data_IF_108791007250
#
_entry.id   IF_108791007250
#
_cell.length_a   1.000
_cell.length_b   1.000
_cell.length_c   1.000
_cell.angle_alpha   90.00
_cell.angle_beta   90.00
_cell.angle_gamma   90.00
#
_symmetry.space_group_name_H-M   'P 1'
#
loop_
_entity.id
_entity.type
_entity.pdbx_description
1 polymer ?
#
# COMPACT_ATOMS: atom_id res chain seq x y z
N UNK A 1 9.48 -9.62 2.40
CA UNK A 1 8.98 -8.85 3.92
C UNK A 1 9.41 -7.18 4.38
N UNK A 2 9.14 -6.49 5.10
CA UNK A 2 9.95 -5.47 5.32
C UNK A 2 11.46 -5.67 5.72
N UNK A 3 12.25 -4.57 4.96
CA UNK A 3 13.81 -4.78 5.64
C UNK A 3 13.96 -3.85 6.73
N UNK A 4 12.74 -2.97 7.35
CA UNK A 4 12.63 -2.43 8.77
C UNK A 4 11.91 -2.77 9.22
N UNK A 5 11.81 -2.28 10.60
CA UNK A 5 10.55 -2.60 11.48
C UNK A 5 9.34 -2.19 11.14
N UNK A 6 7.83 -2.55 11.12
CA UNK A 6 7.00 -2.26 11.05
C UNK A 6 6.70 -0.93 11.79
N UNK A 7 5.38 0.12 11.55
CA UNK A 7 5.54 0.96 12.53
C UNK A 7 4.81 0.63 13.77
N UNK A 8 4.99 1.39 15.01
CA UNK A 8 4.04 0.98 15.94
C UNK A 8 2.60 0.76 15.86
N UNK A 9 1.56 -0.06 16.93
CA UNK A 9 0.56 -0.31 16.54
C UNK A 9 -0.56 1.04 16.79
N UNK A 10 0.34 1.85 18.13
CA UNK A 10 -0.05 2.85 18.42
C UNK A 10 0.48 4.29 17.94
N UNK A 11 0.81 5.08 17.13
CA UNK A 11 1.68 5.54 16.78
C UNK A 11 1.22 6.96 17.34
N UNK A 12 2.47 7.53 17.48
CA UNK A 12 2.67 9.20 18.58
C UNK A 12 1.82 10.56 17.62
N UNK A 13 2.57 9.73 16.07
CA UNK A 13 1.17 10.71 15.22
C UNK A 13 0.07 10.67 14.69
N UNK A 14 -0.44 11.60 15.02
CA UNK A 14 -1.92 11.93 14.93
C UNK A 14 -2.24 11.52 13.29
N UNK A 15 -1.29 12.14 12.08
CA UNK A 15 -1.31 11.99 10.28
C UNK A 15 -1.40 10.47 10.86
N UNK A 16 -0.55 9.56 11.02
CA UNK A 16 -0.53 8.28 10.81
C UNK A 16 -1.79 7.35 11.70
N UNK A 17 -1.92 8.40 12.96
CA UNK A 17 -3.26 7.26 13.60
C UNK A 17 -4.05 7.25 12.87
N UNK A 18 -4.81 8.72 12.09
CA UNK A 18 -5.84 8.94 11.92
C UNK A 18 -6.19 8.14 10.06
N UNK A 19 -4.84 7.84 9.33
CA UNK A 19 -5.08 6.98 8.07
C UNK A 19 -4.67 5.52 8.03
N UNK A 20 -4.31 5.16 9.82
CA UNK A 20 -4.45 3.22 9.92
C UNK A 20 -5.65 3.59 10.58
N UNK A 21 -6.51 4.33 11.37
CA UNK A 21 -7.88 4.03 11.88
C UNK A 21 -8.98 3.83 10.57
N UNK A 22 -8.73 4.45 9.31
CA UNK A 22 -9.66 3.75 7.93
C UNK A 22 -9.08 2.46 6.99
N UNK A 23 -8.19 1.88 7.51
CA UNK A 23 -7.99 0.88 6.89
C UNK A 23 -8.40 -0.19 7.44
N UNK A 24 -8.81 -1.30 6.16
CA UNK A 24 -9.63 -2.36 6.87
C UNK A 24 -8.13 -3.73 7.49
N UNK A 25 -8.68 -4.59 8.32
CA UNK A 25 -7.70 -5.57 9.41
C UNK A 25 -8.16 -6.90 8.34
N UNK A 26 -6.85 -7.66 8.31
CA UNK A 26 -5.45 -7.23 8.39
C UNK A 26 -4.73 -6.27 7.24
N UNK A 27 -4.10 -5.03 8.38
CA UNK A 27 -3.87 -4.42 7.13
C UNK A 27 -2.16 -4.80 6.21
N UNK A 28 -2.19 -4.95 5.02
CA UNK A 28 -1.06 -5.15 4.14
C UNK A 28 0.05 -4.57 4.43
N UNK A 29 0.88 -5.79 4.23
CA UNK A 29 2.73 -5.14 4.97
C UNK A 29 3.32 -3.56 4.54
N UNK A 30 2.54 -3.14 3.42
CA UNK A 30 2.61 -2.02 2.78
C UNK A 30 2.43 -1.14 3.28
N UNK A 31 1.07 -0.83 3.95
CA UNK A 31 0.49 -0.09 4.72
C UNK A 31 1.45 0.43 6.24
N UNK A 32 1.77 -1.16 7.01
CA UNK A 32 2.07 -1.11 8.03
C UNK A 32 3.67 -1.06 8.05
N UNK A 33 4.47 -0.78 6.53
CA UNK A 33 5.91 -0.43 6.73
C UNK A 33 5.59 1.30 6.11
N UNK A 34 5.31 1.62 5.37
CA UNK A 34 4.63 2.94 4.99
C UNK A 34 4.44 4.33 6.35
N UNK A 35 3.89 3.83 7.93
CA UNK A 35 3.53 4.14 8.85
C UNK A 35 4.56 4.72 9.83
N UNK A 36 5.74 4.27 9.01
CA UNK A 36 6.58 4.72 9.49
C UNK A 36 7.51 6.49 8.91
N UNK A 37 6.53 6.39 8.31
CA UNK A 37 7.18 7.99 6.97
C UNK A 37 5.57 9.12 7.49
N UNK A 38 4.89 9.53 8.59
CA UNK A 38 3.92 10.34 8.62
C UNK A 38 3.48 11.25 7.71
N UNK A 39 4.56 11.94 6.58
CA UNK A 39 4.18 12.75 5.74
C UNK A 39 3.44 11.75 4.24
N UNK A 40 4.39 10.73 3.84
CA UNK A 40 3.77 10.31 2.87
C UNK A 40 2.83 9.36 2.56
N UNK A 41 2.55 8.60 4.38
CA UNK A 41 1.14 7.49 4.20
C UNK A 41 0.16 8.37 3.64
N UNK A 42 -0.32 9.28 4.01
CA UNK A 42 -1.31 9.76 3.52
C UNK A 42 -1.76 9.56 1.83
N UNK A 43 -0.70 10.60 1.03
CA UNK A 43 -0.48 10.82 -0.29
C UNK A 43 -0.61 9.46 -0.83
N UNK A 44 0.30 8.43 -0.24
CA UNK A 44 0.90 6.99 -0.86
C UNK A 44 -0.45 6.62 -1.01
N UNK A 45 -1.27 6.31 -0.17
CA UNK A 45 -2.63 5.57 -0.20
C UNK A 45 -3.63 6.06 -1.00
N UNK A 46 -3.74 7.66 -1.07
CA UNK A 46 -4.90 8.01 -2.21
C UNK A 46 -4.08 7.76 -3.83
N UNK A 47 -2.65 7.91 -3.67
CA UNK A 47 -2.44 7.08 -4.87
C UNK A 47 -3.01 6.10 -5.49
N UNK A 48 -2.39 4.95 -4.54
CA UNK A 48 -2.79 3.56 -4.61
C UNK A 48 -4.69 3.64 -4.79
N UNK A 49 -5.29 4.24 -4.06
CA UNK A 49 -6.53 4.42 -3.90
C UNK A 49 -6.98 4.74 -5.61
N UNK A 50 -6.63 5.82 -5.77
CA UNK A 50 -7.09 6.17 -7.33
C UNK A 50 -6.39 5.21 -8.33
N UNK A 51 -5.77 4.97 -8.50
CA UNK A 51 -4.93 3.56 -9.40
C UNK A 51 -6.43 2.58 -9.07
N UNK A 52 -6.31 1.65 -8.03
CA UNK A 52 -7.22 0.53 -7.83
C UNK A 52 -8.73 1.08 -7.96
N UNK A 53 -9.05 2.18 -8.08
CA UNK A 53 -10.60 2.36 -7.62
C UNK A 53 -11.38 3.65 -8.93
N UNK A 54 -10.51 4.48 -9.43
CA UNK A 54 -10.72 5.90 -10.05
C UNK A 54 -10.06 5.72 -11.39
N UNK A 55 -9.75 4.53 -11.57
CA UNK A 55 -9.02 4.89 -13.49
C UNK A 55 -10.02 4.17 -14.20
N UNK A 56 -10.18 4.34 -15.66
CA UNK A 56 -10.76 3.60 -16.46
C UNK A 56 -10.70 2.64 -16.88
N UNK A 57 -9.32 2.32 -16.96
CA UNK A 57 -8.62 0.38 -16.72
C UNK A 57 -10.02 -0.53 -16.60
N UNK A 58 -10.07 -1.40 -16.86
CA UNK A 58 -10.92 -2.77 -16.44
C UNK A 58 -9.83 -3.47 -14.85
N UNK A 59 -10.40 -3.63 -14.06
CA UNK A 59 -10.13 -3.99 -13.14
C UNK A 59 -8.89 -5.52 -13.41
N UNK A 60 -9.41 -6.27 -14.02
CA UNK A 60 -8.87 -7.33 -14.28
C UNK A 60 -7.60 -7.09 -15.49
N UNK A 61 -7.85 -6.02 -16.20
CA UNK A 61 -6.97 -5.66 -16.86
C UNK A 61 -5.84 -4.71 -16.36
N UNK A 62 -5.74 -4.24 -15.66
CA UNK A 62 -5.50 -3.77 -14.18
C UNK A 62 -4.36 -4.48 -13.54
N UNK A 63 -4.94 -5.57 -13.15
CA UNK A 63 -4.29 -6.81 -12.10
C UNK A 63 -3.12 -7.40 -12.66
N UNK A 64 -3.51 -7.67 -14.08
CA UNK A 64 -2.82 -8.26 -15.44
C UNK A 64 -1.13 -6.95 -15.31
N UNK A 65 -1.60 -5.86 -15.46
CA UNK A 65 -0.45 -4.69 -16.36
C UNK A 65 0.44 -4.40 -14.31
N UNK A 66 0.09 -4.69 -13.63
CA UNK A 66 0.42 -4.88 -12.14
C UNK A 66 1.36 -6.28 -11.98
N UNK A 67 0.86 -7.45 -12.63
CA UNK A 67 1.52 -8.24 -12.43
C UNK A 67 2.68 -8.61 -13.38
N UNK A 68 2.08 -8.24 -14.38
CA UNK A 68 3.27 -7.91 -15.49
C UNK A 68 4.24 -6.80 -14.99
N UNK A 69 3.97 -5.98 -14.55
CA UNK A 69 5.00 -5.09 -14.17
C UNK A 69 6.16 -6.04 -12.83
N UNK A 70 5.29 -6.79 -12.02
CA UNK A 70 5.89 -7.29 -10.82
C UNK A 70 7.19 -8.62 -11.35
N UNK A 71 6.64 -9.24 -12.55
CA UNK A 71 7.53 -10.01 -13.28
C UNK A 71 8.54 -9.06 -14.47
N UNK A 72 8.34 -8.37 -14.40
CA UNK A 72 9.59 -7.69 -15.24
C UNK A 72 10.53 -6.80 -14.23
N UNK A 73 9.97 -6.31 -13.52
CA UNK A 73 10.33 -6.16 -12.01
C UNK A 73 11.53 -6.45 -11.04
N UNK A 74 11.01 -8.32 -10.98
CA UNK A 74 11.40 -9.20 -9.79
C UNK A 74 10.53 -8.44 -8.47
N UNK A 75 9.90 -7.91 -8.31
CA UNK A 75 8.81 -7.61 -7.43
C UNK A 75 8.09 -8.46 -6.82
N UNK A 76 8.82 -10.03 -6.27
CA UNK A 76 8.30 -11.28 -5.65
C UNK A 76 7.04 -10.20 -4.58
N UNK A 77 6.78 -9.09 -3.68
CA UNK A 77 5.95 -8.91 -3.06
C UNK A 77 4.48 -8.35 -3.49
N UNK A 78 4.50 -7.56 -4.81
CA UNK A 78 3.72 -7.43 -5.72
C UNK A 78 3.05 -8.27 -6.32
N UNK A 79 4.21 -9.52 -6.91
CA UNK A 79 3.17 -10.42 -7.50
C UNK A 79 2.55 -11.37 -6.81
N UNK A 80 2.65 -11.74 -5.24
CA UNK A 80 1.81 -12.57 -4.59
C UNK A 80 0.79 -11.41 -3.79
N UNK A 81 0.82 -10.64 -3.46
CA UNK A 81 -0.25 -9.48 -3.10
C UNK A 81 -1.39 -9.10 -4.12
N UNK A 82 -0.76 -8.84 -5.64
CA UNK A 82 -1.77 -8.82 -6.51
C UNK A 82 -2.23 -10.43 -7.02
#
# INVERSE_FOLDING_TARGET
MALIPYADENPADDRVRAVLARLPEPRINLFRMLANAPVLIGPTLRLGEAILTKEDLDPVLRELAILHTARLTGTEYEWVQH
#
